data_IF_750225831150
#
_entry.id   IF_750225831150
#
_cell.length_a   1.000
_cell.length_b   1.000
_cell.length_c   1.000
_cell.angle_alpha   90.00
_cell.angle_beta   90.00
_cell.angle_gamma   90.00
#
_symmetry.space_group_name_H-M   'P 1'
#
loop_
_entity.id
_entity.type
_entity.pdbx_description
1 polymer ?
#
# COMPACT_ATOMS: atom_id res chain seq x y z
N UNK A 1 22.07 3.88 -0.81
CA UNK A 1 20.69 4.60 -0.25
C UNK A 1 19.58 3.42 -0.21
N UNK A 2 18.76 3.84 0.94
CA UNK A 2 18.26 2.86 1.11
C UNK A 2 16.34 3.31 0.34
N UNK A 3 16.08 2.50 0.41
CA UNK A 3 14.48 2.83 -0.81
C UNK A 3 13.71 2.45 0.18
N UNK A 4 12.72 3.25 0.13
CA UNK A 4 11.06 3.39 0.91
C UNK A 4 10.74 1.84 0.79
N UNK A 5 10.56 1.42 1.85
CA UNK A 5 9.82 0.01 1.82
C UNK A 5 8.95 -0.12 2.36
N UNK A 6 7.68 -0.98 1.89
CA UNK A 6 6.33 -1.12 3.02
C UNK A 6 6.63 -2.25 3.24
N UNK A 7 6.44 -2.53 4.70
CA UNK A 7 6.43 -3.85 5.55
C UNK A 7 5.54 -4.56 5.44
N UNK A 8 5.27 -5.90 5.09
CA UNK A 8 3.72 -6.43 5.73
C UNK A 8 3.18 -6.21 6.30
N UNK A 9 3.07 -6.04 7.59
CA UNK A 9 2.75 -5.24 8.80
C UNK A 9 1.90 -3.93 8.25
N UNK A 10 2.39 -3.15 7.39
CA UNK A 10 1.85 -2.33 7.10
C UNK A 10 0.49 -2.14 6.27
N UNK A 11 0.36 -3.39 5.95
CA UNK A 11 -0.70 -3.91 5.30
C UNK A 11 -2.23 -4.16 6.06
N UNK A 12 -3.47 -3.61 5.57
CA UNK A 12 -3.58 -3.23 4.25
C UNK A 12 -3.49 -1.78 4.39
N UNK A 13 -2.83 -0.84 3.05
CA UNK A 13 -2.74 0.50 3.44
C UNK A 13 -4.13 1.30 2.82
N UNK A 14 -4.51 2.67 2.73
CA UNK A 14 -5.73 3.08 2.78
C UNK A 14 -5.58 4.62 2.16
N UNK A 15 -6.33 4.76 1.52
CA UNK A 15 -6.35 6.14 0.79
C UNK A 15 -6.82 6.91 1.92
N UNK A 16 -6.23 8.59 1.95
CA UNK A 16 -6.85 9.70 2.31
C UNK A 16 -6.31 10.85 1.89
N UNK A 17 -7.65 10.76 1.13
CA UNK A 17 -7.44 12.03 0.16
C UNK A 17 -6.75 11.66 -0.68
N UNK A 18 -5.45 12.40 -0.73
CA UNK A 18 -4.67 12.26 -2.06
C UNK A 18 -3.21 11.52 -1.84
N UNK A 19 -3.49 10.90 -0.17
CA UNK A 19 -2.26 10.30 0.37
C UNK A 19 -2.59 9.06 0.52
N UNK A 20 -1.27 8.39 0.63
CA UNK A 20 -1.69 6.54 0.96
C UNK A 20 -1.35 6.26 1.91
N UNK A 21 -1.95 5.89 3.42
CA UNK A 21 -1.76 5.68 4.61
C UNK A 21 -1.05 4.09 4.77
N UNK A 22 -0.76 3.74 5.51
CA UNK A 22 -0.61 2.42 6.63
C UNK A 22 -1.77 2.20 7.40
N UNK A 23 -1.98 1.24 7.89
CA UNK A 23 -2.69 0.21 8.54
C UNK A 23 -2.97 1.24 9.76
N UNK A 24 -1.49 1.83 10.34
CA UNK A 24 -1.46 2.56 11.32
C UNK A 24 -1.50 4.01 11.54
N UNK A 25 -2.27 4.69 9.97
CA UNK A 25 -2.65 5.99 10.10
C UNK A 25 -1.60 6.72 9.12
N UNK A 26 0.12 6.23 8.95
CA UNK A 26 1.03 6.46 8.47
C UNK A 26 1.23 7.09 6.96
N UNK A 27 1.40 8.55 6.83
CA UNK A 27 1.31 8.36 5.48
C UNK A 27 2.79 7.59 5.00
N UNK A 28 2.34 7.29 3.32
CA UNK A 28 4.08 6.33 2.74
C UNK A 28 3.81 7.30 1.25
N UNK A 29 2.66 7.59 0.88
CA UNK A 29 2.89 8.47 -0.82
C UNK A 29 1.78 9.39 -0.63
N UNK A 30 2.35 10.34 -1.51
CA UNK A 30 1.41 11.40 -1.88
C UNK A 30 1.04 10.90 -3.23
N UNK A 31 -0.39 11.20 -4.17
CA UNK A 31 -0.88 10.81 -5.24
C UNK A 31 -1.16 11.77 -5.75
N UNK A 32 -1.50 12.42 -6.80
CA UNK A 32 -1.97 13.57 -7.85
C UNK A 32 -2.96 14.23 -7.08
N UNK A 33 -4.04 12.99 -7.22
CA UNK A 33 -5.53 13.25 -7.05
C UNK A 33 -5.93 12.01 -5.88
N UNK A 34 -7.14 12.56 -5.43
CA UNK A 34 -8.04 11.85 -4.69
C UNK A 34 -7.92 10.10 -5.58
N UNK A 35 -8.73 9.75 -6.20
CA UNK A 35 -9.05 8.65 -6.77
C UNK A 35 -8.08 8.30 -7.64
N UNK A 36 -6.68 8.56 -7.98
CA UNK A 36 -5.54 8.06 -8.32
C UNK A 36 -5.23 7.13 -6.40
N UNK A 37 -5.23 7.76 -6.10
CA UNK A 37 -4.81 7.48 -4.45
C UNK A 37 -5.52 6.04 -4.09
N UNK A 38 -6.80 6.23 -4.17
CA UNK A 38 -7.63 5.10 -4.26
C UNK A 38 -7.26 4.35 -4.98
N UNK A 39 -7.16 4.25 -5.69
CA UNK A 39 -6.46 3.29 -6.92
C UNK A 39 -4.95 2.46 -6.78
N UNK A 40 -4.40 3.73 -6.54
CA UNK A 40 -2.51 3.02 -5.93
C UNK A 40 -3.04 2.22 -4.50
N UNK A 41 -3.53 2.61 -3.73
CA UNK A 41 -3.78 1.49 -2.56
C UNK A 41 -4.11 0.21 -2.26
N UNK A 42 -5.23 0.23 -3.86
CA UNK A 42 -5.89 -0.84 -3.86
C UNK A 42 -5.04 -1.94 -4.72
N UNK A 43 -4.22 -1.43 -5.82
CA UNK A 43 -3.09 -2.14 -6.32
C UNK A 43 -2.13 -2.83 -5.12
N UNK A 44 -1.70 -1.54 -4.36
CA UNK A 44 -0.59 -2.05 -3.33
C UNK A 44 -1.47 -3.17 -2.49
N UNK A 45 -2.56 -3.12 -2.25
CA UNK A 45 -3.20 -4.35 -1.30
C UNK A 45 -2.95 -5.73 -1.77
N UNK A 46 -3.67 -5.43 -3.13
CA UNK A 46 -4.05 -6.49 -4.45
C UNK A 46 -2.46 -7.51 -4.29
N UNK A 47 -1.40 -6.73 -4.69
CA UNK A 47 -0.20 -7.04 -5.04
C UNK A 47 0.54 -8.09 -3.39
N UNK A 48 0.63 -7.22 -2.28
CA UNK A 48 0.67 -7.60 -1.35
C UNK A 48 0.06 -8.95 -0.65
N UNK A 49 -1.40 -9.44 -1.10
CA UNK A 49 -1.99 -9.97 -1.20
C UNK A 49 -1.80 -11.39 -2.16
N UNK A 50 -1.24 -10.95 -3.21
CA UNK A 50 -0.75 -12.25 -4.07
C UNK A 50 0.71 -12.59 -3.67
N UNK A 51 1.22 -11.46 -3.39
CA UNK A 51 2.99 -12.10 -2.58
C UNK A 51 2.90 -12.98 -1.38
N UNK A 52 1.74 -12.90 -0.86
CA UNK A 52 1.60 -13.59 0.58
C UNK A 52 1.10 -15.03 -0.01
N UNK A 53 0.04 -15.31 -0.84
CA UNK A 53 -0.54 -16.50 -1.40
C UNK A 53 0.90 -16.84 -2.08
N UNK A 54 1.86 -16.64 -3.20
CA UNK A 54 2.48 -16.74 -4.18
C UNK A 54 3.50 -17.70 -2.66
N UNK A 55 3.94 -17.10 -1.64
CA UNK A 55 4.53 -17.76 -0.29
C UNK A 55 3.70 -18.99 0.33
N UNK A 56 2.86 -19.10 0.40
CA UNK A 56 1.94 -20.53 0.61
C UNK A 56 2.04 -21.10 0.09
N UNK A 57 2.02 -20.53 -1.42
CA UNK A 57 1.74 -21.74 -2.37
C UNK A 57 2.56 -22.55 -2.88
N UNK A 58 3.86 -22.24 -2.45
CA UNK A 58 5.48 -22.48 -3.12
C UNK A 58 5.80 -24.38 -2.86
#
# INVERSE_FOLDING_TARGET
>A
MKKPHIKPEDFPVEADKNQIKTDKGKPIATAKDEPLAEEIADRLNEQADREEQDRWSA
#
